data_IF_400183963869
#
_entry.id   IF_400183963869
#
_cell.length_a   1.000
_cell.length_b   1.000
_cell.length_c   1.000
_cell.angle_alpha   90.00
_cell.angle_beta   90.00
_cell.angle_gamma   90.00
#
_symmetry.space_group_name_H-M   'P 1'
#
loop_
_entity.id
_entity.type
_entity.pdbx_description
1 polymer ?
#
# COMPACT_ATOMS: atom_id res chain seq x y z
N UNK A 1 3.68 11.14 10.90
CA UNK A 1 2.66 11.01 9.56
C UNK A 1 1.96 9.91 9.97
N UNK A 2 0.66 10.20 9.83
CA UNK A 2 -0.34 9.75 10.20
C UNK A 2 -0.93 8.72 9.30
N UNK A 3 -1.50 7.25 9.99
CA UNK A 3 -2.29 6.10 9.20
C UNK A 3 -3.19 6.81 8.14
N UNK A 4 -4.10 7.77 8.43
CA UNK A 4 -4.78 8.70 7.81
C UNK A 4 -4.55 9.38 6.71
N UNK A 5 -3.30 10.04 6.65
CA UNK A 5 -2.67 10.51 5.35
C UNK A 5 -2.00 10.04 4.39
N UNK A 6 -1.26 8.64 5.33
CA UNK A 6 -0.81 7.82 4.34
C UNK A 6 -1.55 7.02 3.51
N UNK A 7 -2.81 7.07 4.16
CA UNK A 7 -4.21 6.30 3.08
C UNK A 7 -4.68 7.12 2.54
N UNK A 8 -4.55 8.69 2.68
CA UNK A 8 -5.24 9.71 1.76
C UNK A 8 -3.69 9.33 0.37
N UNK A 9 -2.59 9.16 0.49
CA UNK A 9 -1.45 9.82 -0.31
C UNK A 9 -1.67 8.03 -0.94
N UNK A 10 -1.55 7.05 -0.24
CA UNK A 10 -1.89 5.55 -1.19
C UNK A 10 -2.83 5.69 -2.07
N UNK A 11 -4.19 6.43 -1.51
CA UNK A 11 -5.33 6.39 -2.30
C UNK A 11 -4.83 7.42 -3.79
N UNK A 12 -4.45 8.50 -3.94
CA UNK A 12 -3.96 8.93 -4.89
C UNK A 12 -2.96 8.49 -5.66
N UNK A 13 -2.04 7.99 -4.90
CA UNK A 13 -1.04 7.17 -5.86
C UNK A 13 -1.61 6.11 -6.57
N UNK A 14 -2.89 5.06 -5.86
CA UNK A 14 -3.14 4.44 -6.79
C UNK A 14 -4.54 4.89 -7.56
N UNK A 15 -5.10 6.09 -7.88
CA UNK A 15 -6.27 6.31 -8.50
C UNK A 15 -5.33 6.50 -9.95
N UNK A 16 -3.86 7.38 -9.63
CA UNK A 16 -2.76 7.49 -10.89
C UNK A 16 -2.20 6.25 -11.46
N UNK A 17 -2.33 5.21 -10.63
CA UNK A 17 -1.94 3.69 -11.43
C UNK A 17 -3.00 3.03 -11.71
N UNK A 18 -2.11 3.18 -13.26
CA UNK A 18 -2.84 2.21 -14.00
C UNK A 18 -4.28 2.93 -14.59
N UNK A 19 -4.41 3.86 -14.58
CA UNK A 19 -5.91 4.40 -15.37
C UNK A 19 -6.72 4.06 -15.19
N UNK A 20 -6.99 3.98 -14.13
CA UNK A 20 -8.36 3.27 -13.60
C UNK A 20 -8.31 4.10 -12.64
N UNK A 21 -9.99 4.99 -12.76
CA UNK A 21 -10.67 6.05 -12.00
C UNK A 21 -11.05 5.30 -10.93
N UNK A 22 -10.54 4.74 -10.01
CA UNK A 22 -10.92 4.52 -8.94
C UNK A 22 -11.65 5.25 -7.55
N UNK A 23 -12.81 5.48 -8.53
CA UNK A 23 -13.98 6.63 -7.70
C UNK A 23 -14.40 5.60 -6.01
N UNK A 24 -14.09 4.20 -5.94
CA UNK A 24 -14.78 3.88 -4.50
C UNK A 24 -14.18 4.69 -3.51
N UNK A 25 -14.44 4.41 -2.33
CA UNK A 25 -13.50 4.60 -0.80
C UNK A 25 -12.65 3.63 -0.81
N UNK A 26 -11.32 4.51 -1.14
CA UNK A 26 -10.57 2.89 -0.46
C UNK A 26 -9.86 3.64 0.87
N UNK A 27 -10.42 2.68 1.98
CA UNK A 27 -10.01 2.84 3.24
C UNK A 27 -9.29 1.91 3.83
N UNK A 28 -8.91 1.30 5.04
CA UNK A 28 -8.20 0.54 5.25
C UNK A 28 -8.37 -0.60 5.68
N UNK A 29 -9.77 -0.92 5.43
CA UNK A 29 -10.36 -2.28 4.93
C UNK A 29 -10.35 -3.33 3.49
N UNK A 30 -10.06 -1.92 2.74
CA UNK A 30 -9.90 -2.21 0.88
C UNK A 30 -8.73 -3.53 0.77
N UNK A 31 -8.99 -4.34 0.28
CA UNK A 31 -7.91 -5.64 -0.26
C UNK A 31 -7.07 -5.44 -1.44
N UNK A 32 -6.14 -5.12 -1.24
CA UNK A 32 -5.00 -5.28 -2.52
C UNK A 32 -5.34 -6.07 -3.68
N UNK A 33 -5.32 -7.15 -2.98
CA UNK A 33 -5.13 -8.38 -3.80
C UNK A 33 -6.79 -8.87 -4.35
N UNK A 34 -7.64 -8.64 -3.19
CA UNK A 34 -8.90 -9.77 -3.79
C UNK A 34 -10.34 -8.27 -4.07
N UNK A 35 -9.81 -6.79 -3.78
CA UNK A 35 -10.84 -6.24 -4.03
C UNK A 35 -10.02 -5.33 -4.95
N UNK A 36 -8.54 -5.19 -5.18
CA UNK A 36 -8.22 -4.16 -6.56
C UNK A 36 -8.18 -5.34 -7.36
N UNK A 37 -7.49 -6.61 -7.16
CA UNK A 37 -7.22 -7.60 -8.14
C UNK A 37 -5.91 -7.36 -8.64
N UNK A 38 -5.24 -6.53 -7.93
CA UNK A 38 -3.73 -6.58 -7.97
C UNK A 38 -2.81 -7.72 -7.81
N UNK A 39 -1.70 -7.48 -8.57
CA UNK A 39 -0.64 -8.61 -7.94
C UNK A 39 0.30 -8.45 -6.97
N UNK A 40 1.18 -9.39 -6.60
CA UNK A 40 1.94 -9.43 -5.92
C UNK A 40 3.02 -8.02 -6.42
N UNK A 41 3.12 -8.12 -7.62
CA UNK A 41 4.24 -7.21 -8.93
C UNK A 41 3.37 -5.80 -9.01
N UNK A 42 2.07 -5.27 -8.45
CA UNK A 42 1.70 -4.05 -8.27
C UNK A 42 1.95 -3.39 -7.31
N UNK A 43 2.19 -4.24 -5.94
CA UNK A 43 2.43 -3.96 -4.81
C UNK A 43 3.81 -3.87 -4.57
N UNK A 44 4.66 -4.40 -5.49
CA UNK A 44 6.06 -3.86 -5.56
C UNK A 44 6.49 -2.93 -5.89
N UNK A 45 5.84 -2.30 -7.42
CA UNK A 45 5.81 -1.32 -7.76
C UNK A 45 5.35 -0.52 -7.20
N UNK A 46 4.28 -0.02 -5.95
CA UNK A 46 3.45 0.78 -5.48
C UNK A 46 4.41 1.03 -4.61
N UNK A 47 5.13 -0.18 -3.95
CA UNK A 47 6.48 0.15 -2.76
C UNK A 47 7.57 1.15 -3.45
N UNK A 48 7.71 1.01 -4.49
CA UNK A 48 8.75 1.74 -5.07
C UNK A 48 8.07 2.91 -5.50
N UNK A 49 7.08 3.42 -5.92
CA UNK A 49 6.32 5.11 -6.65
C UNK A 49 6.85 5.45 -4.69
N UNK A 50 6.44 4.90 -3.85
CA UNK A 50 6.15 5.61 -2.38
C UNK A 50 7.75 5.67 -2.02
N UNK A 51 8.90 4.93 -2.13
CA UNK A 51 9.74 4.97 -1.68
C UNK A 51 10.29 6.42 -2.95
N UNK A 52 10.02 6.55 -3.55
CA UNK A 52 10.22 7.91 -4.51
C UNK A 52 9.86 8.90 -4.37
N UNK A 53 8.20 8.81 -4.15
CA UNK A 53 7.59 9.54 -2.77
C UNK A 53 7.55 10.33 -1.86
N UNK A 54 8.46 9.48 -0.91
CA UNK A 54 8.79 10.01 0.08
C UNK A 54 10.26 9.91 0.30
N UNK A 55 11.11 10.02 -0.44
CA UNK A 55 12.58 9.98 -0.68
C UNK A 55 13.16 9.12 0.59
N UNK A 56 11.86 8.05 0.81
CA UNK A 56 13.24 6.83 1.78
C UNK A 56 13.13 5.30 1.40
N UNK A 57 14.47 4.91 1.52
CA UNK A 57 13.83 3.44 1.21
C UNK A 57 13.20 3.03 2.08
N UNK A 58 11.75 1.88 2.27
CA UNK A 58 11.34 1.43 2.86
C UNK A 58 10.97 -0.46 2.58
N UNK A 59 10.99 -0.46 3.48
CA UNK A 59 11.47 -2.41 3.42
C UNK A 59 10.03 -2.94 2.93
N UNK A 60 9.99 -2.65 1.83
CA UNK A 60 8.77 -3.18 1.29
C UNK A 60 8.74 -4.52 1.20
N UNK A 61 9.57 -4.90 0.78
CA UNK A 61 9.92 -7.10 0.56
C UNK A 61 9.95 -7.52 2.19
N UNK A 62 9.80 -6.61 3.33
CA UNK A 62 9.62 -7.06 4.84
C UNK A 62 8.24 -7.35 4.89
N UNK A 63 7.54 -6.35 4.59
CA UNK A 63 5.85 -6.46 4.17
C UNK A 63 5.49 -7.50 3.68
N UNK A 64 6.13 -7.94 1.89
CA UNK A 64 5.55 -9.32 1.00
C UNK A 64 6.10 -10.10 1.93
N UNK A 65 7.52 -10.79 2.54
CA UNK A 65 7.50 -11.83 3.13
C UNK A 65 6.65 -11.74 4.29
N UNK A 66 6.32 -11.12 5.11
CA UNK A 66 5.28 -11.04 6.56
C UNK A 66 3.76 -11.32 5.53
N UNK A 67 3.35 -11.16 4.76
CA UNK A 67 2.27 -11.30 3.66
C UNK A 67 1.95 -12.70 3.17
N UNK A 68 3.05 -13.09 2.74
CA UNK A 68 3.61 -14.48 2.27
C UNK A 68 3.70 -15.66 3.42
N UNK A 69 4.02 -15.07 4.38
CA UNK A 69 3.37 -15.93 5.80
C UNK A 69 2.50 -16.06 6.50
N UNK A 70 1.60 -15.27 6.47
CA UNK A 70 0.26 -14.94 6.20
C UNK A 70 -0.57 -15.93 5.46
N UNK A 71 -1.52 -16.74 6.04
CA UNK A 71 -2.25 -17.57 5.59
C UNK A 71 -3.37 -16.91 4.52
N UNK A 72 -3.54 -15.95 4.77
CA UNK A 72 -4.60 -14.65 4.08
C UNK A 72 -3.27 -13.54 3.74
N UNK A 73 -3.14 -13.70 2.03
CA UNK A 73 -2.09 -13.25 1.50
C UNK A 73 -2.34 -11.28 0.87
N UNK A 74 -3.63 -11.54 1.49
CA UNK A 74 -4.19 -9.95 1.33
C UNK A 74 -3.88 -9.14 2.27
N UNK A 75 -3.49 -8.22 1.63
CA UNK A 75 -2.71 -6.85 1.76
C UNK A 75 -3.51 -5.94 1.85
N UNK A 76 -4.11 -5.81 2.86
CA UNK A 76 -5.10 -3.99 3.15
C UNK A 76 -4.43 -2.52 2.74
N UNK A 77 -5.24 -1.63 2.95
CA UNK A 77 -4.37 -0.55 2.82
C UNK A 77 -4.05 0.04 4.26
N UNK A 78 -5.39 -0.58 5.47
CA UNK A 78 -4.31 -0.01 6.66
C UNK A 78 -3.46 -0.58 6.94
N UNK A 79 -3.20 -2.05 6.32
CA UNK A 79 -1.67 -2.46 6.93
C UNK A 79 -0.64 -2.23 6.14
N UNK A 80 -1.04 -1.40 5.38
CA UNK A 80 0.44 -0.90 4.44
C UNK A 80 0.43 0.81 4.96
N UNK A 81 -0.87 1.72 5.37
CA UNK A 81 -0.32 2.61 5.60
C UNK A 81 -0.02 2.45 7.47
N UNK A 82 -0.08 1.36 7.84
CA UNK A 82 0.19 1.10 9.01
C UNK A 82 1.86 1.19 9.10
N UNK A 83 2.21 0.12 8.33
CA UNK A 83 3.18 -0.05 8.23
C UNK A 83 4.28 1.30 7.62
N UNK A 84 4.09 1.79 6.58
CA UNK A 84 4.20 3.15 6.25
C UNK A 84 4.29 4.20 7.27
N UNK A 85 3.16 4.33 8.39
CA UNK A 85 3.58 5.18 9.74
C UNK A 85 4.04 4.93 10.72
N UNK A 86 4.60 3.84 10.78
CA UNK A 86 5.80 3.23 11.69
C UNK A 86 7.25 3.42 11.08
N UNK A 87 7.43 3.33 10.09
CA UNK A 87 8.56 3.73 8.95
C UNK A 87 8.94 5.58 8.76
N UNK A 88 7.88 5.69 8.51
CA UNK A 88 7.48 7.51 8.45
C UNK A 88 7.59 8.03 9.82
N UNK A 89 6.73 8.19 10.48
CA UNK A 89 6.60 8.65 11.90
C UNK A 89 8.15 8.59 13.35
N UNK A 90 9.16 7.59 12.81
CA UNK A 90 10.09 7.59 13.57
C UNK A 90 11.41 8.17 12.68
#
# INVERSE_FOLDING_TARGET
MSESEILDDLAGVLADFGGRDYSGPIGAETRFFADLGLASIDAVVLGESLQDFYGRPLPFGDLMAELGSRKDRDLTMGTLAKFLARHLGN
#
